data_IF_874048150102
#
_entry.id   IF_874048150102
#
_cell.length_a   1.000
_cell.length_b   1.000
_cell.length_c   1.000
_cell.angle_alpha   90.00
_cell.angle_beta   90.00
_cell.angle_gamma   90.00
#
_symmetry.space_group_name_H-M   'P 1'
#
loop_
_entity.id
_entity.type
_entity.pdbx_description
1 polymer ?
#
# COMPACT_ATOMS: atom_id res chain seq x y z
N UNK A 1 -17.46 -8.95 -19.42
CA UNK A 1 -16.03 -8.20 -20.18
C UNK A 1 -16.52 -6.97 -19.42
N UNK A 2 -15.30 -6.54 -19.30
CA UNK A 2 -14.61 -5.57 -18.43
C UNK A 2 -14.57 -3.85 -19.45
N UNK A 3 -15.36 -3.51 -19.41
CA UNK A 3 -15.15 -2.12 -20.30
C UNK A 3 -14.17 -1.33 -20.09
N UNK A 4 -13.31 -0.90 -20.28
CA UNK A 4 -11.74 -0.11 -20.33
C UNK A 4 -12.46 0.92 -20.64
N UNK A 5 -12.62 1.83 -19.38
CA UNK A 5 -12.60 3.46 -19.45
C UNK A 5 -11.52 4.28 -19.77
N UNK A 6 -11.89 5.26 -21.17
CA UNK A 6 -10.46 5.94 -21.39
C UNK A 6 -10.97 7.71 -20.82
N UNK A 7 -10.41 7.86 -19.77
CA UNK A 7 -10.48 9.21 -19.11
C UNK A 7 -8.70 10.01 -20.11
N UNK A 8 -8.91 11.03 -19.60
CA UNK A 8 -8.03 12.50 -20.26
C UNK A 8 -7.21 12.17 -19.34
N UNK A 9 -5.47 11.07 -19.75
CA UNK A 9 -4.82 11.10 -19.45
C UNK A 9 -3.71 12.00 -19.42
N UNK A 10 -3.30 11.98 -18.38
CA UNK A 10 -2.37 13.32 -18.16
C UNK A 10 -0.60 12.68 -18.12
N UNK A 11 -0.52 11.38 -17.89
CA UNK A 11 0.56 11.12 -18.09
C UNK A 11 0.30 9.32 -17.93
N UNK A 12 0.82 8.49 -18.59
CA UNK A 12 0.61 7.20 -18.93
C UNK A 12 1.47 6.12 -18.56
N UNK A 13 2.61 6.91 -18.05
CA UNK A 13 3.32 6.12 -17.22
C UNK A 13 3.86 6.86 -16.49
N UNK A 14 3.66 5.96 -15.34
CA UNK A 14 4.55 6.91 -13.45
C UNK A 14 4.78 5.60 -12.50
N UNK A 15 6.01 5.89 -12.89
CA UNK A 15 7.11 5.22 -11.64
C UNK A 15 5.91 5.34 -10.23
N UNK A 16 5.85 4.26 -9.59
CA UNK A 16 5.29 3.78 -8.59
C UNK A 16 6.33 4.39 -7.11
N UNK A 17 7.33 4.97 -7.47
CA UNK A 17 8.51 5.45 -6.82
C UNK A 17 8.04 6.95 -6.06
N UNK A 18 7.24 7.46 -7.35
CA UNK A 18 6.63 8.98 -7.12
C UNK A 18 5.22 9.29 -6.89
N UNK A 19 4.62 8.42 -6.76
CA UNK A 19 3.25 7.71 -6.15
C UNK A 19 3.42 7.57 -4.87
N UNK A 20 4.44 6.81 -4.58
CA UNK A 20 4.85 6.43 -2.68
C UNK A 20 5.31 7.99 -2.22
N UNK A 21 5.92 8.60 -3.06
CA UNK A 21 6.68 10.00 -2.47
C UNK A 21 6.05 10.78 -1.94
N UNK A 22 4.65 11.01 -3.11
CA UNK A 22 3.32 11.87 -3.31
C UNK A 22 2.57 11.30 -1.85
N UNK A 23 2.47 10.01 -1.92
CA UNK A 23 1.78 9.68 -0.78
C UNK A 23 2.22 10.21 0.53
N UNK A 24 3.36 10.04 0.60
CA UNK A 24 4.27 9.88 2.26
C UNK A 24 4.14 11.12 2.46
N UNK A 25 4.49 11.86 1.31
CA UNK A 25 4.11 13.57 1.73
C UNK A 25 3.14 14.10 2.42
N UNK A 26 1.73 13.39 1.60
CA UNK A 26 0.63 13.69 2.49
C UNK A 26 0.23 12.76 3.33
N UNK A 27 0.52 11.86 3.30
CA UNK A 27 0.44 11.29 5.14
C UNK A 27 1.15 12.28 6.04
N UNK A 28 2.36 12.73 6.00
CA UNK A 28 3.23 13.13 7.07
C UNK A 28 2.77 14.87 6.95
N UNK A 29 1.62 15.16 6.20
CA UNK A 29 1.24 16.88 6.13
C UNK A 29 -0.05 16.15 7.35
N UNK A 30 -0.87 15.38 7.07
CA UNK A 30 -1.54 14.76 7.87
C UNK A 30 -1.21 14.84 9.68
N UNK A 31 -0.02 13.98 9.84
CA UNK A 31 0.82 13.72 11.23
C UNK A 31 1.40 14.96 11.71
N UNK A 32 1.56 16.02 10.71
CA UNK A 32 2.54 17.77 11.47
C UNK A 32 1.26 18.95 11.11
N UNK A 33 0.41 18.73 11.33
CA UNK A 33 -1.00 19.82 10.82
C UNK A 33 -0.45 20.70 10.90
N UNK A 34 0.17 21.67 11.65
CA UNK A 34 0.63 22.97 12.26
C UNK A 34 1.88 23.33 11.89
N UNK A 35 2.74 22.47 11.49
CA UNK A 35 4.00 22.81 10.56
C UNK A 35 4.25 24.09 9.82
N UNK A 36 5.41 24.71 10.43
CA UNK A 36 5.54 26.24 9.46
C UNK A 36 5.62 25.53 8.13
N UNK A 37 5.64 26.32 6.99
CA UNK A 37 5.39 25.97 5.27
C UNK A 37 6.99 25.72 4.94
N UNK A 38 8.12 26.24 5.85
CA UNK A 38 9.41 25.56 6.00
C UNK A 38 9.72 24.33 5.76
N UNK A 39 8.72 23.87 6.78
CA UNK A 39 9.18 22.17 7.21
C UNK A 39 8.21 21.51 6.08
N UNK A 40 7.22 21.93 6.16
CA UNK A 40 6.77 21.48 4.44
C UNK A 40 7.94 21.11 3.50
N UNK A 41 8.16 22.40 2.85
CA UNK A 41 9.60 22.74 1.81
C UNK A 41 10.60 21.46 1.77
N UNK A 42 10.79 21.08 3.31
CA UNK A 42 11.95 20.75 4.09
C UNK A 42 11.93 18.85 3.34
N UNK A 43 10.51 18.38 4.04
CA UNK A 43 10.30 17.22 4.27
C UNK A 43 9.73 16.97 2.78
N UNK A 44 9.18 17.81 1.90
CA UNK A 44 9.36 17.18 0.63
C UNK A 44 10.35 16.70 -0.47
N UNK A 45 11.24 17.81 0.02
CA UNK A 45 12.56 17.47 -0.56
C UNK A 45 13.26 16.28 -0.07
N UNK A 46 13.40 16.09 1.25
CA UNK A 46 13.95 14.89 1.81
C UNK A 46 12.91 13.25 2.08
N UNK A 47 11.96 13.34 1.02
CA UNK A 47 10.96 12.80 0.79
C UNK A 47 11.65 12.16 -0.53
N UNK A 48 11.50 13.12 -1.51
CA UNK A 48 11.90 12.66 -2.55
C UNK A 48 13.64 12.23 -2.89
N UNK A 49 14.20 12.90 -2.17
CA UNK A 49 15.89 12.54 -2.32
C UNK A 49 16.57 11.11 -1.16
N UNK A 50 15.00 10.61 -0.39
CA UNK A 50 15.38 9.32 0.27
C UNK A 50 16.37 8.09 -0.60
N UNK A 51 15.09 7.84 -1.68
CA UNK A 51 15.64 6.74 -2.86
C UNK A 51 17.17 6.53 -2.66
N UNK A 52 17.38 8.05 -2.87
CA UNK A 52 18.93 8.20 -3.11
C UNK A 52 19.76 8.27 -2.14
N UNK A 53 19.28 8.97 -1.11
CA UNK A 53 20.05 8.99 0.40
C UNK A 53 20.41 8.16 1.03
N UNK A 54 19.34 7.07 1.07
CA UNK A 54 19.41 5.90 2.05
C UNK A 54 19.35 4.28 1.23
N UNK A 55 19.43 4.82 0.03
CA UNK A 55 18.71 3.12 -0.39
C UNK A 55 17.35 3.19 -1.04
N UNK A 56 16.73 2.53 -1.96
CA UNK A 56 15.37 2.24 -2.47
C UNK A 56 14.57 1.08 -1.44
N UNK A 57 15.24 0.44 -1.09
CA UNK A 57 14.94 -0.70 0.02
C UNK A 57 14.24 -0.02 1.63
N UNK A 58 15.41 0.92 1.58
CA UNK A 58 14.73 1.94 3.13
C UNK A 58 13.41 2.62 2.86
N UNK A 59 13.55 3.29 1.71
CA UNK A 59 12.40 3.55 1.16
C UNK A 59 10.84 3.44 1.37
N UNK A 60 11.33 2.15 0.79
CA UNK A 60 9.79 1.18 0.82
C UNK A 60 9.54 0.74 2.34
N UNK A 61 10.47 0.29 2.98
CA UNK A 61 10.21 0.38 4.00
C UNK A 61 9.63 1.48 5.33
N UNK A 62 9.77 2.26 4.77
CA UNK A 62 9.35 3.53 5.06
C UNK A 62 7.95 3.85 4.62
N UNK A 63 7.07 3.36 3.45
CA UNK A 63 6.43 3.29 2.51
C UNK A 63 5.28 2.18 3.87
N UNK A 64 6.16 1.21 3.59
CA UNK A 64 5.13 0.09 4.41
C UNK A 64 5.14 0.43 5.94
N UNK A 65 5.88 1.00 6.76
CA UNK A 65 5.47 1.41 7.88
C UNK A 65 4.42 2.41 7.84
N UNK A 66 4.40 3.27 7.41
CA UNK A 66 3.32 4.42 6.76
C UNK A 66 2.26 4.26 6.53
N UNK A 67 2.16 3.18 5.64
CA UNK A 67 0.29 2.67 5.07
C UNK A 67 0.34 1.53 5.56
N UNK A 68 1.11 0.37 6.45
CA UNK A 68 0.54 -0.85 6.44
C UNK A 68 0.29 -0.98 7.91
N UNK A 69 1.21 -0.48 8.98
CA UNK A 69 1.19 -0.62 9.96
C UNK A 69 0.70 0.70 11.04
N UNK A 70 0.89 2.06 10.46
CA UNK A 70 -0.03 3.37 10.63
C UNK A 70 -1.39 3.47 9.99
N UNK A 71 -1.24 3.97 8.88
CA UNK A 71 -2.95 3.70 8.13
C UNK A 71 -3.96 3.45 8.12
N UNK A 72 -3.07 1.54 7.86
CA UNK A 72 -3.92 0.30 7.89
C UNK A 72 -4.74 0.71 6.03
N UNK A 73 -3.63 1.49 5.70
CA UNK A 73 -3.89 1.41 3.69
C UNK A 73 -2.77 -0.06 3.05
N UNK A 74 -3.51 -0.52 2.69
CA UNK A 74 -2.44 -2.12 2.12
C UNK A 74 -1.58 -1.55 0.88
N UNK A 75 -1.51 -0.17 0.50
CA UNK A 75 -1.09 0.36 -0.60
C UNK A 75 0.74 0.12 -0.92
N UNK A 76 1.07 -0.13 0.34
CA UNK A 76 2.99 -0.81 0.23
C UNK A 76 2.94 -2.23 -1.44
N UNK A 77 2.02 -3.14 -0.33
CA UNK A 77 1.91 -4.48 -1.77
C UNK A 77 1.92 -3.67 -3.22
N UNK A 78 0.95 -2.69 -3.25
CA UNK A 78 0.46 -2.39 -4.30
C UNK A 78 1.62 -1.51 -5.45
N UNK A 79 1.94 -0.73 -4.71
CA UNK A 79 2.74 0.66 -5.19
C UNK A 79 4.39 -0.33 -5.82
N UNK A 80 4.60 -1.22 -4.75
CA UNK A 80 5.60 -2.01 -4.81
C UNK A 80 5.93 -3.40 -5.62
N UNK A 81 4.82 -3.56 -5.70
CA UNK A 81 4.49 -4.78 -6.00
C UNK A 81 4.53 -4.58 -8.02
N UNK A 82 5.01 -5.78 -8.97
CA UNK A 82 5.10 -5.63 -10.06
C UNK A 82 3.86 -5.82 -11.22
N UNK A 83 2.62 -6.05 -10.08
CA UNK A 83 1.40 -6.49 -10.93
C UNK A 83 0.58 -5.30 -11.58
N UNK A 84 1.11 -4.00 -11.40
CA UNK A 84 0.51 -2.63 -12.16
C UNK A 84 0.59 -1.66 -12.86
N UNK A 85 0.35 -1.47 -13.59
CA UNK A 85 0.61 -0.56 -14.79
C UNK A 85 0.26 0.88 -13.85
N UNK A 86 0.55 2.18 -14.04
CA UNK A 86 0.12 3.08 -13.34
C UNK A 86 0.12 4.32 -14.09
N UNK A 87 -0.61 5.06 -14.39
CA UNK A 87 -1.02 6.30 -15.13
C UNK A 87 -1.64 7.20 -14.03
N UNK A 88 -1.51 8.69 -13.95
CA UNK A 88 -2.18 9.68 -13.79
C UNK A 88 -3.21 10.38 -14.64
N UNK A 89 -4.27 10.48 -14.20
CA UNK A 89 -5.16 10.46 -15.46
C UNK A 89 -6.46 11.68 -14.17
N UNK A 90 -7.30 12.85 -15.01
CA UNK A 90 -8.51 13.30 -14.26
C UNK A 90 -10.12 11.95 -14.69
N UNK A 91 -10.47 11.77 -13.72
CA UNK A 91 -11.17 10.74 -13.55
C UNK A 91 -12.11 11.70 -13.16
N UNK A 92 -14.12 11.14 -14.05
CA UNK A 92 -15.11 11.83 -12.97
C UNK A 92 -15.18 10.84 -11.85
N UNK A 93 -15.60 11.84 -11.16
CA UNK A 93 -16.67 11.31 -9.80
C UNK A 93 -16.97 10.52 -9.85
N UNK A 94 -18.26 10.28 -10.96
CA UNK A 94 -19.15 9.38 -10.85
C UNK A 94 -18.53 7.66 -10.96
N UNK A 95 -17.62 8.10 -11.02
CA UNK A 95 -17.15 6.36 -12.08
C UNK A 95 -16.32 5.82 -10.95
N UNK A 96 -16.08 6.56 -9.49
CA UNK A 96 -15.22 6.05 -8.14
C UNK A 96 -16.16 5.63 -6.64
N UNK A 97 -15.20 4.53 -6.61
CA UNK A 97 -16.00 3.52 -5.70
C UNK A 97 -15.17 3.91 -3.97
N UNK A 98 -15.62 3.85 -3.36
CA UNK A 98 -15.15 4.45 -2.41
C UNK A 98 -14.38 2.91 -1.60
N UNK A 99 -13.24 2.66 -1.36
CA UNK A 99 -13.20 1.84 -0.47
C UNK A 99 -13.91 1.55 1.18
N UNK A 100 -14.32 1.02 1.15
CA UNK A 100 -15.53 0.47 3.00
C UNK A 100 -14.94 1.59 3.96
N UNK A 101 -15.69 2.27 4.12
CA UNK A 101 -15.48 2.93 5.73
C UNK A 101 -16.60 2.14 6.78
N UNK A 102 -15.60 2.10 8.22
CA UNK A 102 -16.86 2.05 9.46
C UNK A 102 -17.45 3.36 9.67
N UNK A 103 -18.50 3.52 10.84
CA UNK A 103 -19.02 4.26 11.23
C UNK A 103 -20.21 4.88 10.30
N UNK A 104 -20.72 6.48 10.73
CA UNK A 104 -21.74 6.63 10.19
C UNK A 104 -21.54 7.29 8.57
N UNK A 105 -20.24 7.71 7.75
CA UNK A 105 -19.87 8.02 6.45
C UNK A 105 -19.85 6.64 5.70
N UNK A 106 -19.95 5.20 6.90
CA UNK A 106 -19.52 3.84 6.18
C UNK A 106 -21.27 3.86 5.99
N UNK A 107 -22.10 3.91 6.73
CA UNK A 107 -23.79 3.71 6.69
C UNK A 107 -24.42 4.48 5.29
N UNK A 108 -23.45 5.73 5.38
CA UNK A 108 -23.73 6.37 4.10
C UNK A 108 -24.21 5.86 3.24
N UNK A 109 -22.94 5.45 3.03
CA UNK A 109 -22.18 4.86 1.92
C UNK A 109 -22.70 3.74 1.45
N UNK A 110 -23.25 2.77 2.55
CA UNK A 110 -23.47 1.46 1.78
C UNK A 110 -24.97 1.93 1.19
N UNK A 111 -25.93 2.43 1.11
CA UNK A 111 -26.90 3.09 0.32
C UNK A 111 -26.78 3.16 -0.43
N UNK A 112 -25.67 3.46 -1.23
CA UNK A 112 -25.47 4.06 -2.54
C UNK A 112 -24.72 3.38 -3.38
N UNK A 113 -24.27 2.03 -2.98
CA UNK A 113 -23.10 0.89 -3.08
C UNK A 113 -21.88 1.44 -3.51
N UNK A 114 -21.19 2.76 -1.84
CA UNK A 114 -20.61 3.50 -2.13
C UNK A 114 -19.74 3.92 -3.20
N UNK A 115 -20.65 4.99 -4.28
CA UNK A 115 -19.87 5.34 -5.38
C UNK A 115 -20.13 6.91 -4.68
N UNK A 116 -18.98 7.22 -5.81
CA UNK A 116 -18.30 8.86 -4.72
C UNK A 116 -19.69 9.67 -5.16
N UNK A 117 -19.98 9.70 -6.37
CA UNK A 117 -20.84 11.17 -6.75
C UNK A 117 -22.33 10.29 -5.85
N UNK A 118 -22.64 9.83 -5.88
CA UNK A 118 -23.74 9.39 -5.05
C UNK A 118 -23.90 9.80 -3.21
N UNK A 119 -22.59 9.32 -2.70
CA UNK A 119 -22.29 9.85 -1.49
C UNK A 119 -22.04 11.19 -1.28
N UNK A 120 -21.81 11.98 -2.15
CA UNK A 120 -21.34 13.10 -2.17
C UNK A 120 -23.08 14.38 -2.35
N UNK A 121 -23.71 14.07 -2.89
CA UNK A 121 -25.27 14.17 -3.02
C UNK A 121 -25.74 14.49 -2.23
N UNK A 122 -25.68 13.23 -1.23
CA UNK A 122 -26.32 13.06 0.21
C UNK A 122 -25.59 14.02 1.22
N UNK A 123 -24.57 13.87 1.19
CA UNK A 123 -23.85 14.96 1.98
C UNK A 123 -23.83 16.42 1.86
N UNK A 124 -23.94 16.94 0.36
CA UNK A 124 -24.43 18.40 -0.16
C UNK A 124 -26.02 18.64 0.47
N UNK A 125 -26.67 17.96 0.34
CA UNK A 125 -27.81 17.99 1.50
C UNK A 125 -27.92 17.96 2.39
N UNK A 126 -26.61 17.54 3.51
CA UNK A 126 -27.16 17.46 4.70
C UNK A 126 -26.32 18.75 5.16
N UNK A 127 -26.72 19.51 6.62
CA UNK A 127 -26.52 21.15 6.92
C UNK A 127 -25.12 20.98 7.31
N UNK A 128 -24.40 22.33 6.81
CA UNK A 128 -23.15 22.13 6.83
C UNK A 128 -21.88 21.53 8.17
N UNK A 129 -22.78 22.29 9.41
CA UNK A 129 -22.16 21.54 10.59
C UNK A 129 -21.97 20.30 10.39
N UNK A 130 -22.97 19.40 10.40
CA UNK A 130 -23.15 18.07 10.33
C UNK A 130 -22.31 17.83 8.97
N UNK A 131 -22.35 17.85 7.99
CA UNK A 131 -21.08 17.55 7.03
C UNK A 131 -19.81 18.33 7.40
N UNK A 132 -19.44 19.00 8.19
CA UNK A 132 -18.06 19.08 8.41
C UNK A 132 -17.87 18.42 9.32
N UNK A 133 -18.52 17.56 9.97
CA UNK A 133 -18.52 17.17 11.37
C UNK A 133 -18.16 15.41 10.83
N UNK A 134 -18.97 14.48 9.49
CA UNK A 134 -18.40 13.50 9.46
C UNK A 134 -17.43 13.99 8.27
N UNK A 135 -16.82 14.87 7.50
CA UNK A 135 -16.08 14.44 6.57
C UNK A 135 -14.54 15.33 7.29
N UNK A 136 -14.65 15.49 8.57
CA UNK A 136 -13.22 15.85 9.42
C UNK A 136 -13.42 17.36 9.04
N UNK A 137 -13.36 17.74 10.71
CA UNK A 137 -12.72 19.64 10.59
C UNK A 137 -11.59 19.85 10.38
N UNK A 138 -10.58 18.80 10.55
CA UNK A 138 -9.37 19.10 9.86
C UNK A 138 -8.98 19.32 8.61
N UNK A 139 -10.05 19.94 8.01
CA UNK A 139 -9.56 20.81 6.86
C UNK A 139 -8.30 21.16 5.85
N UNK A 140 -7.04 20.46 5.90
CA UNK A 140 -5.91 20.36 5.19
C UNK A 140 -6.12 21.18 3.84
N UNK A 141 -5.61 22.72 4.15
CA UNK A 141 -5.59 23.19 2.66
C UNK A 141 -4.51 23.00 1.69
N UNK A 142 -3.61 22.17 2.59
CA UNK A 142 -2.29 21.65 1.46
C UNK A 142 -2.65 20.28 0.83
N UNK A 143 -3.94 19.82 1.16
CA UNK A 143 -4.09 18.45 0.90
C UNK A 143 -4.43 18.03 -0.71
N UNK A 144 -3.43 18.88 -1.80
CA UNK A 144 -3.78 18.53 -3.55
C UNK A 144 -3.07 17.37 -4.16
N UNK A 145 -2.67 16.20 -3.49
CA UNK A 145 -1.83 15.22 -4.43
C UNK A 145 -2.94 14.28 -5.02
N UNK A 146 -2.79 13.80 -6.11
CA UNK A 146 -3.44 13.19 -7.04
C UNK A 146 -4.20 11.22 -5.93
N UNK A 147 -5.31 11.19 -5.71
CA UNK A 147 -5.80 10.38 -4.96
C UNK A 147 -5.40 8.75 -5.55
N UNK A 148 -4.94 7.92 -4.70
CA UNK A 148 -4.32 6.94 -5.66
C UNK A 148 -6.37 5.30 -5.52
N UNK A 149 -6.01 4.71 -6.70
CA UNK A 149 -6.90 4.55 -7.40
C UNK A 149 -6.60 3.08 -8.11
N UNK A 150 -7.50 1.81 -7.48
CA UNK A 150 -7.22 0.51 -8.89
C UNK A 150 -8.57 0.32 -9.21
N UNK A 151 -7.98 -0.08 -10.49
CA UNK A 151 -9.26 -1.07 -11.23
C UNK A 151 -9.53 -2.18 -10.89
N UNK A 152 -10.25 -2.37 -10.27
CA UNK A 152 -10.61 -4.14 -9.28
C UNK A 152 -12.26 -4.56 -10.09
N UNK A 153 -12.22 -5.79 -10.57
CA UNK A 153 -13.39 -5.98 -11.55
C UNK A 153 -13.97 -5.45 -12.52
N UNK A 154 -13.22 -4.27 -12.94
CA UNK A 154 -13.98 -3.05 -13.59
C UNK A 154 -14.49 -2.13 -13.36
N UNK A 155 -14.24 -2.01 -11.62
CA UNK A 155 -14.81 -0.94 -11.18
C UNK A 155 -13.26 -0.12 -10.38
N UNK A 156 -13.69 1.23 -10.37
CA UNK A 156 -12.58 2.32 -9.75
C UNK A 156 -12.77 2.25 -8.23
N UNK A 157 -11.47 1.76 -7.32
CA UNK A 157 -11.84 2.05 -6.21
C UNK A 157 -10.45 2.49 -5.69
N UNK A 158 -10.82 3.44 -4.80
CA UNK A 158 -10.56 5.11 -4.13
C UNK A 158 -9.47 3.84 -2.71
N UNK A 159 -8.43 4.13 -2.96
CA UNK A 159 -7.30 3.03 -1.52
C UNK A 159 -6.86 4.31 -0.93
N UNK A 160 -6.49 5.26 -1.48
CA UNK A 160 -5.97 6.20 -0.70
C UNK A 160 -7.06 7.89 -1.42
N UNK A 161 -7.24 8.77 -0.32
CA UNK A 161 -7.97 9.48 -0.82
C UNK A 161 -9.39 9.99 -0.36
N UNK A 162 -9.98 8.92 -0.14
CA UNK A 162 -11.36 8.92 0.16
C UNK A 162 -12.09 10.22 0.80
N UNK A 163 -11.21 10.99 1.57
CA UNK A 163 -11.94 12.11 1.82
C UNK A 163 -11.94 13.69 0.89
N UNK A 164 -10.72 13.53 0.04
CA UNK A 164 -10.55 14.63 -0.53
C UNK A 164 -11.80 14.17 -2.03
N UNK A 165 -11.91 12.36 -2.21
CA UNK A 165 -12.82 12.26 -3.53
C UNK A 165 -14.31 12.73 -3.03
N UNK A 166 -15.03 12.72 -1.62
CA UNK A 166 -15.92 12.85 -0.94
C UNK A 166 -16.44 14.27 -1.15
N UNK A 167 -15.19 15.02 -0.82
CA UNK A 167 -14.98 16.74 -1.10
C UNK A 167 -15.31 17.01 -2.06
N UNK A 168 -14.89 16.78 -3.22
CA UNK A 168 -14.56 16.98 -4.35
C UNK A 168 -16.25 16.40 -4.95
N UNK A 169 -17.01 15.39 -4.93
CA UNK A 169 -17.75 15.02 -5.05
C UNK A 169 -19.21 16.44 -4.39
N UNK A 170 -18.70 16.17 -2.96
CA UNK A 170 -19.42 17.28 -1.79
C UNK A 170 -19.97 18.75 -2.63
N UNK A 171 -18.79 19.15 -3.30
CA UNK A 171 -18.24 20.76 -3.76
C UNK A 171 -18.59 20.54 -5.16
N UNK A 172 -19.29 19.50 -5.78
CA UNK A 172 -20.13 18.81 -7.24
C UNK A 172 -18.79 19.66 -8.08
N UNK A 173 -17.51 19.30 -7.89
CA UNK A 173 -16.29 18.70 -8.74
C UNK A 173 -17.12 17.70 -9.94
N UNK A 174 -16.52 18.04 -11.16
CA UNK A 174 -17.13 16.72 -12.05
C UNK A 174 -15.90 15.79 -11.99
N UNK A 175 -14.45 16.47 -12.12
CA UNK A 175 -13.53 15.19 -12.04
C UNK A 175 -11.84 15.68 -11.04
N UNK A 176 -11.38 14.50 -10.51
CA UNK A 176 -10.32 14.54 -9.64
C UNK A 176 -9.16 14.05 -10.12
N UNK A 177 -8.11 14.30 -9.97
CA UNK A 177 -6.68 14.03 -10.51
C UNK A 177 -6.39 12.51 -9.46
N UNK A 178 -6.12 11.40 -10.11
CA UNK A 178 -6.01 10.21 -9.53
C UNK A 178 -4.85 9.26 -10.21
N UNK A 179 -3.83 8.30 -9.67
CA UNK A 179 -2.73 7.77 -9.95
C UNK A 179 -3.66 6.48 -9.76
N UNK A 180 -3.80 5.52 -11.31
CA UNK A 180 -4.57 4.80 -11.36
C UNK A 180 -3.96 3.37 -11.60
N UNK A 181 -3.97 2.40 -10.94
CA UNK A 181 -2.98 0.84 -10.66
C UNK A 181 -4.43 0.48 -11.74
N UNK A 182 -3.69 -0.51 -13.00
CA UNK A 182 -4.16 -1.51 -13.72
C UNK A 182 -3.31 -2.47 -13.48
N UNK A 183 -3.82 -3.85 -13.28
CA UNK A 183 -3.40 -5.18 -13.52
C UNK A 183 -2.47 -5.08 -14.81
N UNK A 184 -1.27 -5.58 -14.75
CA UNK A 184 -1.22 -6.25 -16.07
C UNK A 184 -1.13 -7.24 -16.56
N UNK A 185 -1.24 -7.28 -17.92
CA UNK A 185 -1.99 -8.51 -18.67
C UNK A 185 -0.98 -10.25 -18.18
N UNK A 186 0.62 -9.59 -17.83
CA UNK A 186 1.32 -10.53 -17.67
C UNK A 186 1.40 -10.78 -15.91
N UNK A 187 1.56 -11.89 -15.47
CA UNK A 187 1.68 -12.00 -13.95
C UNK A 187 2.76 -11.50 -12.92
N UNK A 188 2.44 -10.56 -12.69
CA UNK A 188 3.47 -9.54 -11.86
C UNK A 188 3.26 -9.88 -10.60
N UNK A 189 4.20 -9.73 -9.83
CA UNK A 189 3.88 -10.59 -8.10
C UNK A 189 3.87 -9.19 -7.32
N UNK A 190 3.47 -9.31 -6.58
CA UNK A 190 3.19 -8.89 -5.21
C UNK A 190 4.39 -8.90 -4.24
N UNK A 191 4.62 -7.55 -3.70
CA UNK A 191 5.55 -7.49 -2.51
C UNK A 191 5.07 -8.00 -1.41
N UNK A 192 6.05 -8.13 -0.42
CA UNK A 192 5.71 -8.64 0.62
C UNK A 192 5.89 -7.84 1.86
N UNK A 193 4.75 -7.47 2.85
CA UNK A 193 4.60 -6.85 4.06
C UNK A 193 5.48 -7.64 4.93
N UNK A 194 6.15 -6.66 6.01
CA UNK A 194 7.03 -7.16 6.82
C UNK A 194 6.30 -8.22 8.12
N UNK A 195 5.32 -7.28 8.49
CA UNK A 195 4.72 -8.49 9.46
C UNK A 195 4.50 -9.82 8.67
N UNK A 196 4.89 -10.20 7.73
CA UNK A 196 5.18 -12.10 7.36
C UNK A 196 6.06 -12.18 8.34
N UNK A 197 7.59 -11.47 8.57
CA UNK A 197 9.20 -11.31 9.04
C UNK A 197 8.91 -12.27 10.56
N UNK A 198 8.00 -11.42 10.95
CA UNK A 198 7.23 -11.32 12.54
C UNK A 198 7.03 -12.49 12.80
N UNK A 199 5.49 -13.54 11.53
CA UNK A 199 5.02 -14.70 11.90
C UNK A 199 6.18 -15.69 11.81
N UNK A 200 6.85 -15.42 10.51
CA UNK A 200 8.37 -16.48 10.32
C UNK A 200 9.02 -16.72 11.26
N UNK A 201 9.27 -15.76 12.39
CA UNK A 201 10.40 -15.73 13.09
C UNK A 201 9.72 -16.58 14.51
N UNK A 202 8.17 -16.17 14.58
CA UNK A 202 7.40 -16.93 16.00
C UNK A 202 7.28 -17.80 15.39
N UNK A 203 6.93 -18.90 14.44
CA UNK A 203 6.57 -19.63 14.04
C UNK A 203 8.02 -20.69 14.35
N UNK A 204 9.18 -20.31 13.88
CA UNK A 204 10.21 -20.92 14.21
C UNK A 204 10.46 -20.42 15.63
N UNK A 205 10.74 -19.84 16.44
CA UNK A 205 11.06 -19.30 17.60
C UNK A 205 10.25 -20.52 18.68
N UNK A 206 8.94 -20.36 18.42
CA UNK A 206 8.33 -20.79 19.56
C UNK A 206 8.18 -22.56 20.03
N UNK A 207 8.81 -23.36 18.52
CA UNK A 207 9.17 -24.78 18.66
C UNK A 207 10.14 -25.17 19.20
N UNK A 208 10.15 -26.13 20.44
CA UNK A 208 11.19 -26.79 21.01
C UNK A 208 11.26 -28.10 20.42
N UNK A 209 10.30 -28.95 19.88
CA UNK A 209 10.92 -29.85 19.43
C UNK A 209 10.13 -29.50 17.86
N UNK A 210 11.23 -30.20 16.71
CA UNK A 210 11.05 -29.77 15.17
C UNK A 210 10.89 -31.08 14.92
N UNK A 211 10.01 -31.36 14.23
CA UNK A 211 10.00 -32.80 13.26
C UNK A 211 10.13 -32.71 11.68
N UNK A 212 10.21 -33.49 11.17
CA UNK A 212 10.89 -33.71 9.39
C UNK A 212 9.37 -33.04 8.79
N UNK A 213 8.68 -33.26 9.32
CA UNK A 213 6.90 -32.79 8.63
C UNK A 213 7.22 -31.33 8.74
N UNK A 214 7.38 -31.00 10.35
CA UNK A 214 7.67 -28.96 10.24
C UNK A 214 8.98 -28.57 9.03
N UNK A 215 9.62 -29.47 8.97
CA UNK A 215 10.56 -29.03 8.09
C UNK A 215 10.37 -29.13 6.46
N UNK A 216 9.25 -30.16 5.76
CA UNK A 216 8.79 -30.13 4.76
C UNK A 216 8.03 -29.19 4.77
N UNK A 217 6.71 -28.44 5.98
CA UNK A 217 6.19 -27.48 5.49
C UNK A 217 6.51 -26.27 5.22
N UNK A 218 8.14 -26.25 5.99
CA UNK A 218 8.26 -25.05 5.99
C UNK A 218 9.00 -24.98 4.77
N UNK A 219 9.71 -25.99 4.34
CA UNK A 219 10.30 -25.85 3.10
C UNK A 219 9.50 -25.55 1.75
N UNK A 220 8.30 -26.53 1.84
CA UNK A 220 6.87 -25.78 1.13
C UNK A 220 6.35 -24.60 1.01
N UNK A 221 6.58 -23.87 1.83
CA UNK A 221 5.60 -22.37 2.33
C UNK A 221 6.93 -21.43 1.95
N UNK A 222 7.86 -21.58 2.24
CA UNK A 222 9.19 -20.50 1.14
C UNK A 222 9.25 -20.99 0.22
N UNK A 223 9.04 -21.97 -0.45
CA UNK A 223 9.53 -22.26 -2.18
C UNK A 223 8.23 -21.79 -2.44
N UNK A 224 6.80 -21.65 -2.01
CA UNK A 224 5.83 -21.40 -2.80
C UNK A 224 5.98 -19.67 -2.28
N UNK A 225 6.33 -18.92 -1.12
CA UNK A 225 6.74 -17.74 -0.75
C UNK A 225 7.48 -17.13 -2.03
N UNK A 226 8.71 -17.75 -2.02
CA UNK A 226 9.30 -17.08 -3.57
C UNK A 226 9.05 -17.42 -4.87
N UNK A 227 8.28 -18.42 -5.37
CA UNK A 227 7.20 -18.02 -6.44
C UNK A 227 6.39 -16.75 -6.43
N UNK A 228 5.63 -16.50 -5.31
CA UNK A 228 4.49 -15.62 -5.10
C UNK A 228 5.00 -14.02 -5.46
N UNK A 229 5.86 -14.18 -4.72
CA UNK A 229 6.40 -12.97 -3.97
C UNK A 229 7.83 -12.14 -4.80
N UNK A 230 7.68 -10.47 -5.23
CA UNK A 230 8.47 -10.21 -6.09
C UNK A 230 10.10 -10.04 -5.11
N UNK A 231 9.60 -9.73 -3.70
CA UNK A 231 11.00 -9.23 -2.89
C UNK A 231 11.48 -10.88 -2.02
N UNK A 232 10.76 -11.68 -2.10
CA UNK A 232 11.04 -13.21 -1.62
C UNK A 232 11.65 -13.56 -1.85
N UNK A 233 12.89 -13.55 -2.88
CA UNK A 233 14.26 -14.22 -3.51
C UNK A 233 15.09 -12.90 -2.22
N UNK A 234 15.31 -12.34 -1.89
CA UNK A 234 16.07 -11.13 -1.17
C UNK A 234 15.77 -11.28 -0.02
N UNK A 235 14.96 -11.46 0.81
CA UNK A 235 14.08 -11.84 2.02
C UNK A 235 14.67 -13.59 2.44
N UNK A 236 14.44 -14.09 1.73
CA UNK A 236 14.89 -15.55 1.87
C UNK A 236 16.58 -15.80 2.13
N UNK A 237 17.08 -15.16 0.96
CA UNK A 237 18.71 -14.95 0.53
C UNK A 237 19.55 -14.63 1.20
N UNK A 238 19.36 -13.55 1.90
CA UNK A 238 19.93 -12.30 2.70
C UNK A 238 19.12 -11.98 4.04
N UNK A 239 17.91 -11.68 3.68
CA UNK A 239 17.54 -11.22 4.88
C UNK A 239 17.40 -12.45 6.83
N UNK A 240 17.10 -13.50 6.20
CA UNK A 240 16.87 -14.44 7.27
C UNK A 240 17.64 -14.99 7.77
N UNK A 241 18.58 -15.14 6.71
CA UNK A 241 20.05 -15.40 7.17
C UNK A 241 21.17 -14.00 8.31
N UNK A 242 21.07 -13.06 8.17
CA UNK A 242 21.52 -11.72 8.48
C UNK A 242 20.72 -11.27 9.82
N UNK A 243 19.44 -11.22 10.16
CA UNK A 243 18.63 -10.85 10.78
C UNK A 243 18.06 -11.81 11.84
N UNK A 244 17.03 -13.42 11.18
CA UNK A 244 16.60 -13.96 11.89
C UNK A 244 17.25 -15.29 12.51
N UNK A 245 18.40 -15.77 12.07
CA UNK A 245 19.30 -17.00 12.16
C UNK A 245 20.29 -16.04 13.68
N UNK A 246 20.85 -15.02 13.76
CA UNK A 246 21.25 -14.72 14.97
C UNK A 246 20.74 -14.52 16.41
N UNK A 247 19.63 -14.57 15.89
CA UNK A 247 18.52 -14.43 17.33
C UNK A 247 17.52 -15.47 17.69
N UNK A 248 18.04 -16.62 16.81
CA UNK A 248 17.86 -18.03 17.33
C UNK A 248 18.56 -18.85 18.83
N UNK A 249 18.11 -18.76 19.96
CA UNK A 249 18.57 -19.25 20.84
C UNK A 249 19.23 -20.79 20.88
N UNK A 250 18.86 -21.52 19.99
CA UNK A 250 18.97 -22.73 19.92
C UNK A 250 19.74 -23.36 18.89
N UNK A 251 20.70 -23.88 18.81
CA UNK A 251 21.90 -24.34 17.82
C UNK A 251 21.39 -25.52 16.45
N UNK A 252 20.19 -26.40 17.44
CA UNK A 252 19.34 -27.00 16.32
C UNK A 252 18.31 -26.21 15.48
N UNK A 253 17.71 -25.02 16.26
CA UNK A 253 16.75 -24.50 15.23
C UNK A 253 17.87 -23.72 14.32
N UNK A 254 18.94 -23.10 14.63
CA UNK A 254 19.98 -22.60 13.29
C UNK A 254 20.26 -23.60 12.16
N UNK A 255 20.44 -24.41 12.80
CA UNK A 255 20.65 -25.58 11.69
C UNK A 255 20.04 -26.19 10.86
N UNK A 256 18.40 -26.01 11.00
CA UNK A 256 17.03 -26.46 10.65
C UNK A 256 17.12 -25.24 9.50
N UNK A 257 17.23 -24.24 9.87
CA UNK A 257 17.04 -22.77 9.06
C UNK A 257 17.51 -22.88 8.31
N UNK A 258 19.48 -22.92 8.26
CA UNK A 258 20.31 -23.52 7.56
C UNK A 258 19.93 -24.46 6.30
N UNK A 259 19.39 -25.78 6.88
CA UNK A 259 19.03 -26.88 6.10
C UNK A 259 18.27 -26.47 5.38
N UNK A 260 16.74 -26.02 5.69
CA UNK A 260 15.66 -25.14 5.15
C UNK A 260 15.94 -24.39 3.30
N UNK A 261 16.88 -23.67 4.10
CA UNK A 261 17.46 -22.04 3.37
C UNK A 261 17.92 -22.75 2.00
N UNK A 262 19.06 -23.86 2.50
CA UNK A 262 19.98 -24.58 1.39
C UNK A 262 19.15 -25.23 0.54
N UNK A 263 17.49 -26.01 1.01
CA UNK A 263 16.67 -26.80 -0.08
C UNK A 263 16.09 -25.62 -1.06
N UNK A 264 15.69 -24.29 -0.24
CA UNK A 264 14.98 -23.40 -0.98
C UNK A 264 15.82 -22.36 -1.73
N UNK A 265 16.71 -22.16 -1.53
CA UNK A 265 17.89 -21.37 -2.31
C UNK A 265 18.81 -22.29 -3.02
N UNK A 266 18.64 -23.03 -4.10
CA UNK A 266 19.57 -23.75 -4.42
C UNK A 266 20.80 -23.37 -5.11
N UNK A 267 21.57 -23.68 -5.06
CA UNK A 267 23.02 -23.05 -4.47
C UNK A 267 23.79 -22.57 -6.37
N UNK A 268 23.58 -21.07 -5.89
CA UNK A 268 24.07 -20.09 -7.09
C UNK A 268 25.45 -20.66 -6.83
N UNK A 269 26.51 -21.66 -7.88
CA UNK A 269 27.75 -21.64 -8.44
C UNK A 269 27.95 -20.20 -8.03
N UNK A 270 29.38 -20.23 -6.37
CA UNK A 270 30.12 -19.26 -6.61
C UNK A 270 30.70 -18.37 -8.22
#
# INVERSE_FOLDING_TARGET
MSKILYYKVLQEKVDPIKIAEDFLIQEFIKMFPDAPEDFYDQMRFYVRKFPQHYSLNRFWRLVSGISEDYMLKSLYRVLKGSQYNWSLEEVPIKELYIKMFDGVLGQILRTVDYNAAKGGEILRKMPPEERLSILDPFKFNKDNYPIIVLEEAGKLIVHDGNRRTLDAAAFGMPTIKAYIGRLKKEAGKPAVHEGFFTILTHLIKDKEEISDEFISCLTGLLTEFKKTYLDAPEIIDEYIPRHILPQLKSEKQKRIIEKVLKIVVPSQSL
#
